data_IF_808592031826
#
_entry.id   IF_808592031826
#
_cell.length_a   1.000
_cell.length_b   1.000
_cell.length_c   1.000
_cell.angle_alpha   90.00
_cell.angle_beta   90.00
_cell.angle_gamma   90.00
#
_symmetry.space_group_name_H-M   'P 1'
#
loop_
_entity.id
_entity.type
_entity.pdbx_description
1 polymer ?
#
# COMPACT_ATOMS: atom_id res chain seq x y z
N UNK A 1 -39.16 -3.76 23.87
CA UNK A 1 -40.61 -3.37 23.94
C UNK A 1 -40.42 -2.26 22.77
N UNK A 2 -41.47 -2.62 21.80
CA UNK A 2 -42.62 -2.02 20.55
C UNK A 2 -41.59 -1.42 19.98
N UNK A 3 -41.79 -2.11 18.41
CA UNK A 3 -41.67 -1.77 16.83
C UNK A 3 -42.18 -0.14 16.96
N UNK A 4 -41.83 0.30 15.66
CA UNK A 4 -42.67 1.07 14.40
C UNK A 4 -41.75 0.76 13.26
N UNK A 5 -42.21 0.27 12.02
CA UNK A 5 -41.79 0.41 10.95
C UNK A 5 -42.40 1.44 10.06
N UNK A 6 -41.71 2.01 9.22
CA UNK A 6 -42.52 2.99 8.07
C UNK A 6 -41.71 2.23 6.44
N UNK A 7 -42.22 2.58 6.23
CA UNK A 7 -41.84 1.43 4.54
C UNK A 7 -42.38 2.83 2.92
N UNK A 8 -41.19 2.62 2.49
CA UNK A 8 -40.90 3.79 1.10
C UNK A 8 -40.65 2.62 0.10
N UNK A 9 -41.38 2.43 -1.16
CA UNK A 9 -41.97 2.01 -2.10
C UNK A 9 -40.35 2.44 -3.13
N UNK A 10 -39.63 1.54 -3.86
CA UNK A 10 -39.37 1.70 -5.49
C UNK A 10 -39.98 0.15 -6.13
N UNK A 11 -40.76 0.52 -7.42
CA UNK A 11 -41.29 -0.12 -8.38
C UNK A 11 -40.20 -1.01 -9.28
N UNK A 12 -40.47 -2.01 -10.05
CA UNK A 12 -39.95 -3.13 -11.03
C UNK A 12 -40.21 -2.77 -12.21
N UNK A 13 -38.43 -2.87 -12.65
CA UNK A 13 -38.73 -3.67 -14.51
C UNK A 13 -38.07 -4.61 -14.61
N UNK A 14 -38.04 -5.58 -14.67
CA UNK A 14 -37.30 -6.72 -15.76
C UNK A 14 -37.61 -6.26 -17.32
N UNK A 15 -36.73 -6.91 -17.74
CA UNK A 15 -36.28 -7.40 -19.15
C UNK A 15 -35.65 -8.38 -19.38
N UNK A 16 -36.29 -9.60 -19.73
CA UNK A 16 -35.69 -10.88 -20.09
C UNK A 16 -35.67 -10.91 -22.20
N UNK A 17 -35.07 -10.99 -22.46
CA UNK A 17 -34.80 -11.18 -23.58
C UNK A 17 -34.00 -12.52 -23.99
N UNK A 18 -34.32 -13.34 -24.26
CA UNK A 18 -34.52 -14.94 -24.40
C UNK A 18 -33.92 -15.05 -25.87
N UNK A 19 -32.61 -16.03 -26.26
CA UNK A 19 -33.13 -15.96 -27.98
C UNK A 19 -32.45 -17.68 -28.45
N UNK A 20 -32.94 -18.41 -28.76
CA UNK A 20 -32.90 -19.75 -28.81
C UNK A 20 -32.36 -20.13 -30.41
N UNK A 21 -31.63 -21.17 -30.76
CA UNK A 21 -32.16 -22.24 -31.44
C UNK A 21 -31.60 -21.57 -32.66
N UNK A 22 -30.79 -21.78 -33.49
CA UNK A 22 -30.85 -23.20 -34.99
C UNK A 22 -29.58 -24.23 -35.13
N UNK A 23 -29.62 -25.48 -34.88
CA UNK A 23 -29.02 -26.62 -34.80
C UNK A 23 -29.90 -26.94 -36.40
N UNK A 24 -29.08 -27.36 -37.57
CA UNK A 24 -29.08 -28.19 -38.39
C UNK A 24 -28.18 -29.54 -38.53
N UNK A 25 -28.10 -30.01 -38.76
CA UNK A 25 -26.97 -31.37 -38.96
C UNK A 25 -28.18 -32.33 -39.83
N UNK A 26 -26.72 -32.74 -40.89
CA UNK A 26 -26.97 -33.45 -42.33
C UNK A 26 -25.67 -34.00 -42.41
N UNK A 27 -25.85 -35.55 -41.70
CA UNK A 27 -25.06 -37.01 -42.61
C UNK A 27 -25.68 -37.13 -43.51
N UNK A 28 -25.07 -37.62 -44.96
CA UNK A 28 -24.66 -38.88 -45.53
C UNK A 28 -24.38 -38.43 -46.98
N UNK A 29 -23.31 -39.92 -46.46
CA UNK A 29 -22.67 -40.82 -47.78
C UNK A 29 -21.85 -40.69 -49.25
N UNK A 30 -20.50 -41.42 -48.69
CA UNK A 30 -20.02 -42.11 -50.07
C UNK A 30 -20.68 -42.64 -50.95
N UNK A 31 -19.82 -42.27 -51.90
CA UNK A 31 -19.91 -43.62 -52.94
C UNK A 31 -18.69 -43.13 -54.23
N UNK A 32 -17.72 -43.76 -54.39
CA UNK A 32 -17.56 -44.19 -55.62
C UNK A 32 -17.30 -43.91 -57.05
N UNK A 33 -16.34 -43.66 -58.19
CA UNK A 33 -16.30 -43.84 -59.30
C UNK A 33 -15.63 -43.27 -60.22
N UNK A 34 -13.61 -43.39 -60.31
CA UNK A 34 -13.25 -44.68 -60.85
C UNK A 34 -13.82 -44.09 -62.71
N UNK A 35 -12.39 -43.80 -62.77
CA UNK A 35 -11.46 -43.81 -64.56
C UNK A 35 -10.17 -43.86 -64.28
N UNK A 36 -9.22 -44.98 -64.44
CA UNK A 36 -8.85 -45.20 -65.15
C UNK A 36 -8.13 -44.39 -66.16
N UNK A 37 -6.87 -43.88 -65.98
CA UNK A 37 -5.79 -44.33 -67.47
C UNK A 37 -4.68 -45.18 -67.09
N UNK A 38 -4.37 -45.81 -67.87
CA UNK A 38 -2.91 -46.39 -68.22
C UNK A 38 -1.83 -45.90 -68.64
N UNK A 39 -1.06 -46.38 -68.20
CA UNK A 39 0.40 -46.97 -68.70
C UNK A 39 1.11 -45.57 -68.92
N UNK A 40 2.34 -45.98 -67.93
CA UNK A 40 3.14 -46.87 -68.55
C UNK A 40 4.86 -47.10 -67.60
N UNK A 41 5.27 -47.82 -67.11
CA UNK A 41 5.96 -48.20 -66.15
C UNK A 41 7.29 -47.75 -67.09
N UNK A 42 8.42 -47.46 -65.98
CA UNK A 42 10.19 -47.38 -66.10
C UNK A 42 10.24 -46.86 -64.73
N UNK A 43 11.12 -48.33 -64.57
CA UNK A 43 12.38 -48.10 -63.33
C UNK A 43 12.70 -47.16 -62.15
N UNK A 44 12.58 -48.27 -61.22
CA UNK A 44 13.27 -47.08 -59.70
C UNK A 44 14.51 -47.36 -60.07
N UNK A 45 15.09 -45.95 -59.03
CA UNK A 45 15.93 -46.57 -57.94
C UNK A 45 15.52 -45.76 -56.69
N UNK A 46 15.63 -47.15 -55.92
CA UNK A 46 15.74 -46.50 -54.06
C UNK A 46 16.54 -45.69 -53.97
N UNK A 47 16.23 -44.39 -53.24
CA UNK A 47 17.32 -44.10 -52.47
C UNK A 47 17.00 -43.70 -51.27
N UNK A 48 16.98 -44.48 -50.41
CA UNK A 48 17.14 -44.25 -48.96
C UNK A 48 17.02 -43.12 -48.63
N UNK A 49 16.22 -42.07 -47.83
CA UNK A 49 16.56 -41.36 -47.09
C UNK A 49 17.88 -41.26 -45.86
N UNK A 50 18.83 -40.41 -46.47
CA UNK A 50 20.00 -40.97 -45.43
C UNK A 50 19.73 -39.18 -44.20
N UNK A 51 19.68 -39.61 -43.18
CA UNK A 51 20.03 -39.13 -41.89
C UNK A 51 20.49 -37.64 -41.96
N UNK A 52 20.11 -36.60 -42.01
CA UNK A 52 20.73 -35.13 -42.29
C UNK A 52 20.85 -34.63 -40.57
N UNK A 53 21.09 -35.44 -40.03
CA UNK A 53 21.50 -35.46 -38.42
C UNK A 53 23.03 -35.91 -37.84
N UNK A 54 23.74 -35.45 -38.20
CA UNK A 54 25.38 -35.37 -37.95
C UNK A 54 26.69 -34.87 -38.28
N UNK A 55 26.30 -33.59 -38.69
CA UNK A 55 27.53 -32.84 -39.95
C UNK A 55 28.28 -31.65 -39.38
N UNK A 56 27.01 -30.93 -38.02
CA UNK A 56 27.44 -30.19 -36.88
C UNK A 56 28.97 -30.44 -36.10
N UNK A 57 28.94 -31.98 -35.10
CA UNK A 57 29.04 -32.01 -34.24
C UNK A 57 31.00 -32.75 -34.59
N UNK A 58 30.72 -33.51 -36.03
CA UNK A 58 32.01 -33.99 -36.50
C UNK A 58 33.01 -32.25 -36.44
N UNK A 59 32.51 -31.29 -36.66
CA UNK A 59 33.63 -30.26 -36.96
C UNK A 59 34.57 -29.79 -35.77
N UNK A 60 33.96 -29.92 -34.85
CA UNK A 60 34.32 -29.14 -32.90
C UNK A 60 35.71 -30.34 -33.24
N UNK A 61 35.36 -31.42 -33.43
CA UNK A 61 35.77 -32.63 -32.49
C UNK A 61 37.54 -32.81 -33.31
N UNK A 62 37.24 -32.27 -34.64
CA UNK A 62 38.40 -32.24 -35.24
C UNK A 62 39.48 -30.82 -35.26
N UNK A 63 38.73 -29.58 -35.02
CA UNK A 63 39.42 -28.56 -34.61
C UNK A 63 39.93 -28.95 -33.31
N UNK A 64 39.29 -29.05 -32.18
CA UNK A 64 39.75 -29.36 -30.76
C UNK A 64 40.77 -30.25 -30.75
N UNK A 65 41.05 -31.45 -31.78
CA UNK A 65 42.55 -32.12 -32.14
C UNK A 65 43.37 -31.65 -32.75
N UNK A 66 43.12 -30.57 -33.52
CA UNK A 66 44.05 -29.61 -33.68
C UNK A 66 44.75 -27.74 -33.35
N UNK A 67 44.05 -27.90 -31.92
CA UNK A 67 44.26 -26.65 -31.61
C UNK A 67 45.23 -26.64 -30.62
N UNK A 68 45.69 -25.38 -30.34
CA UNK A 68 47.10 -25.07 -29.46
C UNK A 68 46.18 -25.26 -28.07
N UNK A 69 47.57 -25.75 -27.07
CA UNK A 69 47.20 -25.66 -25.44
C UNK A 69 46.01 -24.12 -25.28
N UNK A 70 46.66 -22.64 -25.88
CA UNK A 70 46.62 -21.75 -25.01
C UNK A 70 44.80 -21.58 -26.14
N UNK A 71 44.81 -21.69 -26.96
CA UNK A 71 43.44 -22.02 -27.70
C UNK A 71 42.33 -22.69 -27.15
N UNK A 72 42.36 -24.16 -26.70
CA UNK A 72 41.76 -25.07 -26.30
C UNK A 72 41.56 -24.48 -24.56
N UNK A 73 42.09 -23.64 -23.88
CA UNK A 73 42.32 -22.72 -22.46
C UNK A 73 41.15 -22.18 -22.57
N UNK A 74 41.46 -21.52 -23.66
CA UNK A 74 40.42 -19.81 -23.62
C UNK A 74 39.22 -20.03 -24.40
N UNK A 75 39.05 -21.54 -25.15
CA UNK A 75 37.69 -22.23 -25.42
C UNK A 75 36.87 -22.66 -24.24
N UNK A 76 37.68 -23.77 -23.33
CA UNK A 76 36.93 -23.82 -22.21
C UNK A 76 36.84 -22.89 -21.54
N UNK A 77 37.35 -21.61 -20.81
CA UNK A 77 37.02 -20.47 -20.28
C UNK A 77 35.91 -20.09 -20.88
N UNK A 78 36.14 -19.41 -21.42
CA UNK A 78 34.65 -18.48 -22.70
C UNK A 78 33.18 -19.36 -22.55
N UNK A 79 33.35 -21.19 -22.56
CA UNK A 79 32.61 -21.75 -22.55
C UNK A 79 32.30 -21.71 -20.95
N UNK A 80 32.99 -22.12 -20.08
CA UNK A 80 32.67 -21.85 -18.52
C UNK A 80 32.16 -20.12 -18.05
N UNK A 81 32.33 -19.51 -18.37
CA UNK A 81 32.14 -17.96 -18.36
C UNK A 81 30.49 -17.59 -19.43
N UNK A 82 30.05 -18.65 -20.12
CA UNK A 82 29.10 -18.27 -20.93
C UNK A 82 28.06 -19.22 -20.15
N UNK A 83 28.33 -20.60 -19.07
CA UNK A 83 27.72 -21.26 -18.61
C UNK A 83 27.31 -20.43 -17.51
N UNK A 84 28.37 -19.53 -16.57
CA UNK A 84 28.12 -18.84 -15.42
C UNK A 84 26.99 -17.61 -15.46
N UNK A 85 27.44 -17.42 -16.94
CA UNK A 85 26.26 -16.27 -17.08
C UNK A 85 25.16 -16.61 -17.41
N UNK A 86 24.47 -17.82 -18.22
CA UNK A 86 23.10 -18.44 -18.68
C UNK A 86 22.70 -18.70 -16.91
N UNK A 87 23.32 -19.16 -15.95
CA UNK A 87 22.68 -19.79 -14.90
C UNK A 87 22.31 -18.19 -14.42
N UNK A 88 23.03 -17.57 -13.95
CA UNK A 88 23.13 -16.12 -13.71
C UNK A 88 22.01 -15.18 -13.91
N UNK A 89 21.34 -15.63 -15.64
CA UNK A 89 20.22 -14.97 -15.81
C UNK A 89 19.03 -15.96 -15.69
N UNK A 90 19.28 -17.12 -15.79
CA UNK A 90 18.27 -18.16 -15.11
C UNK A 90 17.45 -17.71 -13.91
N UNK A 91 18.57 -17.72 -13.02
CA UNK A 91 18.61 -17.05 -11.30
C UNK A 91 17.95 -15.95 -11.45
N UNK A 92 18.46 -15.04 -11.80
CA UNK A 92 17.63 -13.26 -11.83
C UNK A 92 16.00 -13.68 -12.89
N UNK A 93 15.86 -14.04 -13.81
CA UNK A 93 14.83 -14.44 -14.41
C UNK A 93 13.75 -14.88 -13.01
N UNK A 94 14.27 -16.16 -12.44
CA UNK A 94 13.29 -16.75 -11.58
C UNK A 94 13.21 -16.44 -10.31
N UNK A 95 14.06 -15.28 -10.11
CA UNK A 95 13.71 -14.23 -9.34
C UNK A 95 12.79 -13.05 -8.82
N UNK A 96 12.74 -12.77 -10.55
CA UNK A 96 11.81 -11.64 -10.79
C UNK A 96 10.21 -12.34 -11.02
N UNK A 97 10.16 -13.53 -11.65
CA UNK A 97 9.27 -14.38 -11.52
C UNK A 97 8.42 -14.62 -10.31
N UNK A 98 9.20 -14.87 -9.33
CA UNK A 98 8.47 -15.63 -8.25
C UNK A 98 8.18 -14.30 -7.39
N UNK A 99 8.96 -12.57 -7.18
CA UNK A 99 8.85 -11.46 -6.73
C UNK A 99 7.20 -11.26 -7.10
N UNK A 100 7.09 -11.30 -8.73
CA UNK A 100 6.08 -10.60 -9.13
C UNK A 100 4.80 -11.46 -8.70
N UNK A 101 4.77 -12.44 -8.31
CA UNK A 101 3.55 -13.90 -8.34
C UNK A 101 3.06 -13.18 -6.69
N UNK A 102 4.80 -13.13 -5.90
CA UNK A 102 4.53 -12.78 -4.38
C UNK A 102 3.49 -11.45 -4.37
N UNK A 103 3.54 -10.46 -5.00
CA UNK A 103 3.35 -8.77 -5.26
C UNK A 103 1.87 -9.23 -5.80
N UNK A 104 1.59 -9.98 -6.84
CA UNK A 104 0.19 -9.91 -7.11
C UNK A 104 -0.62 -11.04 -6.77
N UNK A 105 -0.35 -11.93 -5.81
CA UNK A 105 -1.12 -12.21 -3.98
C UNK A 105 -1.26 -11.68 -3.38
N UNK A 106 -0.24 -10.35 -2.93
CA UNK A 106 -0.20 -9.42 -1.95
C UNK A 106 -1.96 -8.62 -2.48
N UNK A 107 -2.04 -7.95 -3.40
CA UNK A 107 -2.50 -7.46 -4.03
C UNK A 107 -3.41 -7.71 -4.12
N UNK A 108 -3.99 -9.51 -4.87
CA UNK A 108 -5.18 -9.84 -4.43
C UNK A 108 -5.81 -10.07 -3.24
N UNK A 109 -5.19 -10.28 -2.29
CA UNK A 109 -5.57 -10.04 -0.15
C UNK A 109 -5.96 -8.67 -0.35
N UNK A 110 -5.19 -7.53 -0.65
CA UNK A 110 -5.58 -6.43 -0.16
C UNK A 110 -6.94 -5.94 -1.07
N UNK A 111 -6.84 -6.51 -2.23
CA UNK A 111 -8.44 -5.72 -2.91
C UNK A 111 -9.15 -6.50 -2.68
N UNK A 112 -9.27 -8.03 -1.72
CA UNK A 112 -10.49 -8.43 -1.07
C UNK A 112 -10.79 -8.28 0.32
N UNK A 113 -9.53 -7.40 1.14
CA UNK A 113 -9.84 -6.52 2.36
C UNK A 113 -10.71 -5.16 1.82
N UNK A 114 -10.04 -4.36 1.04
CA UNK A 114 -11.06 -3.28 0.25
C UNK A 114 -12.54 -3.64 0.14
N UNK A 115 -12.83 -4.69 -0.34
CA UNK A 115 -13.70 -4.80 -0.96
C UNK A 115 -14.41 -5.56 0.34
N UNK A 116 -14.62 -6.10 1.13
CA UNK A 116 -15.14 -6.27 2.49
C UNK A 116 -15.09 -5.60 3.59
N UNK A 117 -13.72 -4.82 3.95
CA UNK A 117 -13.85 -4.14 4.91
C UNK A 117 -13.90 -2.37 4.63
N UNK A 118 -13.48 -2.31 3.10
CA UNK A 118 -13.25 -1.01 3.16
C UNK A 118 -11.28 -0.72 3.48
N UNK A 119 -10.85 -1.10 3.65
CA UNK A 119 -9.44 -1.22 4.17
C UNK A 119 -8.56 -1.76 3.17
N UNK A 120 -7.58 -0.54 2.61
CA UNK A 120 -6.11 -1.13 1.91
C UNK A 120 -4.88 -1.08 2.51
N UNK A 121 -4.41 -2.10 3.43
CA UNK A 121 -2.82 -1.86 3.82
C UNK A 121 -2.12 -1.63 3.18
N UNK A 122 -2.01 -1.62 2.40
CA UNK A 122 -0.85 -1.00 0.68
C UNK A 122 -1.15 0.62 0.57
N UNK A 123 -2.64 0.98 0.51
CA UNK A 123 -2.85 2.27 0.39
C UNK A 123 -3.64 2.70 1.65
N UNK A 124 -3.56 2.81 2.47
CA UNK A 124 -4.17 3.53 3.33
C UNK A 124 -4.48 4.96 3.48
N UNK A 125 -3.46 5.92 2.98
CA UNK A 125 -4.19 6.66 2.46
C UNK A 125 -3.36 7.22 0.89
N UNK A 126 -3.26 7.87 0.33
CA UNK A 126 -2.69 8.26 -0.97
C UNK A 126 -1.82 9.53 -0.43
N UNK A 127 -0.70 9.71 -1.34
CA UNK A 127 0.28 11.15 -1.19
C UNK A 127 -0.42 12.23 -1.24
N UNK A 128 -1.27 12.24 -2.11
CA UNK A 128 -1.86 13.44 -2.46
C UNK A 128 -2.53 13.92 -1.59
N UNK A 129 -3.60 13.15 -0.98
CA UNK A 129 -4.55 13.22 0.35
C UNK A 129 -3.44 13.70 1.68
N UNK A 130 -1.98 12.96 1.63
CA UNK A 130 -1.36 12.79 2.85
C UNK A 130 -0.75 14.29 2.92
N UNK A 131 0.26 14.89 1.97
CA UNK A 131 1.30 15.69 1.73
C UNK A 131 0.00 17.12 1.48
N UNK A 132 -1.20 16.95 0.93
CA UNK A 132 -1.87 18.26 0.92
C UNK A 132 -1.84 19.01 2.05
N UNK A 133 -1.14 20.34 1.75
CA UNK A 133 -0.59 21.34 2.57
C UNK A 133 -2.01 21.86 2.92
N UNK A 134 -2.87 22.30 1.58
CA UNK A 134 -4.05 23.45 1.37
C UNK A 134 -5.14 22.73 1.41
N UNK A 135 -5.42 21.44 2.21
CA UNK A 135 -6.70 20.84 1.99
C UNK A 135 -7.58 20.77 3.03
N UNK A 136 -7.70 22.07 4.13
CA UNK A 136 -8.33 22.99 4.56
C UNK A 136 -7.46 24.40 4.98
N UNK A 137 -8.18 25.37 5.38
CA UNK A 137 -7.97 26.96 5.50
C UNK A 137 -7.88 26.82 7.07
N UNK A 138 -6.83 27.50 7.78
CA UNK A 138 -7.38 27.87 8.93
C UNK A 138 -9.09 27.80 9.73
N UNK A 139 -10.06 28.54 8.78
CA UNK A 139 -11.02 28.62 9.22
C UNK A 139 -12.09 27.49 8.99
N UNK A 140 -11.67 26.82 8.07
CA UNK A 140 -12.37 25.46 8.04
C UNK A 140 -11.96 24.80 8.93
N UNK A 141 -10.47 24.51 9.57
CA UNK A 141 -10.02 23.98 10.50
C UNK A 141 -10.75 24.19 11.74
N UNK A 142 -11.10 25.59 12.44
CA UNK A 142 -11.72 26.12 13.40
C UNK A 142 -13.19 25.22 13.71
N UNK A 143 -13.59 25.81 11.77
CA UNK A 143 -15.03 25.59 11.96
C UNK A 143 -15.35 23.57 11.78
N UNK A 144 -14.35 23.00 12.09
CA UNK A 144 -14.21 21.79 11.88
C UNK A 144 -14.35 21.44 13.17
N UNK A 145 -13.27 21.64 14.02
CA UNK A 145 -13.15 21.61 15.86
C UNK A 145 -14.44 22.12 16.54
N UNK A 146 -15.09 22.98 16.38
CA UNK A 146 -16.23 23.60 16.69
C UNK A 146 -17.65 22.29 16.58
N UNK A 147 -17.31 21.77 15.35
CA UNK A 147 -18.59 20.82 15.24
C UNK A 147 -18.11 19.50 15.76
N UNK A 148 -17.07 18.70 15.62
CA UNK A 148 -16.50 17.73 16.31
C UNK A 148 -16.33 17.67 17.84
N UNK A 149 -16.08 18.84 18.22
CA UNK A 149 -15.84 19.43 19.60
C UNK A 149 -16.94 19.67 20.38
N UNK A 150 -18.29 19.98 19.38
CA UNK A 150 -19.70 20.80 19.76
C UNK A 150 -19.98 20.50 21.36
N UNK A 151 -19.93 19.42 21.84
CA UNK A 151 -19.86 18.91 23.45
C UNK A 151 -19.30 18.93 24.72
N UNK A 152 -18.09 19.52 23.76
CA UNK A 152 -16.84 20.44 24.82
C UNK A 152 -17.72 22.12 25.32
N UNK A 153 -17.27 22.24 26.57
CA UNK A 153 -17.57 23.64 26.82
C UNK A 153 -16.33 24.53 27.53
N UNK A 154 -16.38 25.08 27.62
CA UNK A 154 -15.19 26.16 28.32
C UNK A 154 -13.94 26.27 27.55
N UNK A 155 -13.20 26.88 28.41
CA UNK A 155 -12.07 27.76 27.63
C UNK A 155 -10.40 26.29 27.61
N UNK A 156 -11.34 24.86 28.24
CA UNK A 156 -9.67 24.30 28.13
C UNK A 156 -10.33 23.43 26.94
N UNK A 157 -11.60 23.64 26.51
CA UNK A 157 -11.69 22.96 24.83
C UNK A 157 -10.61 22.56 23.97
N UNK A 158 -10.48 21.95 23.13
CA UNK A 158 -9.45 22.34 21.67
C UNK A 158 -9.98 23.47 20.70
N UNK A 159 -10.91 23.60 20.50
CA UNK A 159 -11.68 24.18 20.06
C UNK A 159 -11.97 26.05 20.44
N UNK A 160 -11.38 25.82 21.66
CA UNK A 160 -11.51 27.32 22.22
C UNK A 160 -10.15 28.08 22.76
N UNK A 161 -9.56 26.86 23.26
CA UNK A 161 -8.30 27.31 24.47
C UNK A 161 -6.94 27.22 23.40
N UNK A 162 -6.46 28.33 23.80
CA UNK A 162 -5.03 28.97 23.05
C UNK A 162 -3.66 28.58 23.59
N UNK A 163 -2.77 28.69 22.84
CA UNK A 163 -1.50 28.71 23.19
C UNK A 163 -0.48 29.39 22.80
N UNK A 164 0.25 29.82 23.68
CA UNK A 164 1.58 30.61 23.50
C UNK A 164 2.37 29.72 22.37
N UNK A 165 2.93 30.00 21.17
CA UNK A 165 3.94 29.51 20.64
C UNK A 165 5.01 30.47 20.36
N UNK A 166 5.98 29.94 19.57
CA UNK A 166 7.39 30.22 19.32
C UNK A 166 7.84 30.33 17.80
N UNK A 167 8.92 30.76 17.69
CA UNK A 167 9.16 30.68 16.26
C UNK A 167 10.25 29.20 16.11
N UNK A 168 9.90 29.13 15.01
CA UNK A 168 10.35 27.90 14.49
C UNK A 168 11.79 28.33 13.37
N UNK A 169 12.83 27.96 13.46
CA UNK A 169 13.82 28.30 12.07
C UNK A 169 13.19 27.46 11.05
N UNK A 170 13.50 28.19 9.82
CA UNK A 170 13.46 26.58 8.74
C UNK A 170 14.56 26.16 8.35
N UNK A 171 14.04 24.85 8.46
CA UNK A 171 15.27 23.62 8.15
C UNK A 171 14.98 22.92 6.90
N UNK A 172 15.37 21.77 6.56
CA UNK A 172 15.25 21.14 5.61
C UNK A 172 14.45 20.49 5.00
N UNK A 173 13.18 20.10 6.54
CA UNK A 173 12.25 19.38 6.13
C UNK A 173 10.84 20.29 6.37
N UNK A 174 10.82 21.85 6.83
CA UNK A 174 9.72 22.79 6.96
C UNK A 174 9.53 23.86 6.88
N UNK A 175 9.69 25.09 6.33
CA UNK A 175 9.53 26.11 6.35
C UNK A 175 9.37 26.81 7.93
N UNK A 176 10.17 27.75 7.70
CA UNK A 176 9.87 28.71 9.25
C UNK A 176 8.32 28.75 9.61
N UNK A 177 8.08 28.62 11.16
CA UNK A 177 7.34 28.85 11.62
C UNK A 177 7.32 30.30 12.45
N UNK A 178 6.13 31.12 12.39
CA UNK A 178 6.41 32.81 13.10
C UNK A 178 5.43 32.25 14.46
N UNK A 179 6.07 32.40 15.70
CA UNK A 179 5.21 32.58 16.67
C UNK A 179 4.24 33.48 17.23
N UNK A 180 3.52 33.24 18.05
CA UNK A 180 2.77 34.51 18.60
C UNK A 180 1.81 33.77 19.93
N UNK A 181 1.28 35.29 20.55
CA UNK A 181 0.51 34.69 21.72
C UNK A 181 -0.86 34.29 21.54
N UNK A 182 -1.35 33.35 22.30
CA UNK A 182 -2.79 32.97 22.44
C UNK A 182 -3.26 32.18 20.77
N UNK A 183 -2.38 31.53 20.40
CA UNK A 183 -2.74 30.67 18.96
C UNK A 183 -3.74 29.85 19.41
N UNK A 184 -5.08 29.68 18.62
CA UNK A 184 -6.06 28.88 18.33
C UNK A 184 -5.49 27.55 17.96
N UNK A 185 -5.68 26.28 18.31
CA UNK A 185 -5.41 25.46 17.92
C UNK A 185 -5.27 24.80 16.20
N UNK A 186 -6.80 25.59 15.58
CA UNK A 186 -6.52 25.60 14.55
C UNK A 186 -5.47 26.49 13.66
N UNK A 187 -5.04 27.85 13.91
CA UNK A 187 -3.70 28.67 13.70
C UNK A 187 -2.73 27.54 13.62
N UNK A 188 -2.27 26.57 14.71
CA UNK A 188 -1.18 26.00 14.86
C UNK A 188 -1.17 24.66 14.10
N UNK A 189 -2.35 23.90 13.54
CA UNK A 189 -2.60 23.21 12.61
C UNK A 189 -2.63 23.49 11.55
N UNK A 190 -3.47 25.12 10.96
CA UNK A 190 -3.00 24.91 9.58
C UNK A 190 -1.78 25.58 9.59
N UNK A 191 -0.91 26.42 10.06
CA UNK A 191 0.97 26.74 9.78
C UNK A 191 1.50 25.85 9.71
N UNK A 192 1.12 25.05 10.95
CA UNK A 192 2.22 23.81 10.78
C UNK A 192 1.87 23.02 9.09
N UNK A 193 0.74 22.49 9.02
CA UNK A 193 0.25 21.67 7.80
C UNK A 193 0.72 22.27 6.27
N UNK A 194 0.74 23.98 6.46
CA UNK A 194 1.56 24.72 5.12
C UNK A 194 3.33 24.37 5.64
N UNK A 195 3.64 24.65 6.66
CA UNK A 195 5.09 24.67 6.97
C UNK A 195 5.70 23.20 6.71
N UNK A 196 5.41 22.48 7.15
CA UNK A 196 5.64 21.22 6.81
C UNK A 196 5.23 20.54 5.40
N UNK A 197 4.36 21.08 4.99
CA UNK A 197 3.91 20.61 3.76
C UNK A 197 2.86 18.95 4.06
N UNK A 198 2.46 19.01 4.87
CA UNK A 198 1.26 17.96 5.41
C UNK A 198 -0.01 18.30 5.90
N UNK A 199 -1.16 17.09 5.33
CA UNK A 199 -2.87 17.89 5.35
C UNK A 199 -2.94 18.17 6.72
N UNK A 200 -4.10 19.16 6.91
CA UNK A 200 -4.74 19.57 8.22
C UNK A 200 -5.40 18.67 8.16
N UNK A 201 -6.10 18.03 7.46
CA UNK A 201 -6.87 16.62 7.99
C UNK A 201 -6.30 15.32 8.59
N UNK A 202 -4.86 15.05 8.43
CA UNK A 202 -4.02 14.04 8.68
C UNK A 202 -3.81 14.39 10.27
N UNK A 203 -3.41 15.66 10.19
CA UNK A 203 -3.29 15.94 11.66
C UNK A 203 -4.21 15.96 12.34
N UNK A 204 -5.57 16.70 12.07
CA UNK A 204 -6.88 16.58 13.00
C UNK A 204 -7.06 14.89 13.19
N UNK A 205 -6.85 13.99 12.09
CA UNK A 205 -7.36 12.76 12.33
C UNK A 205 -6.18 12.19 13.19
N UNK A 206 -4.36 12.27 13.64
CA UNK A 206 -3.48 12.05 14.01
C UNK A 206 -4.01 12.53 15.59
N UNK A 207 -4.63 13.82 16.06
CA UNK A 207 -4.70 14.27 16.95
C UNK A 207 -5.97 13.38 17.89
N UNK A 208 -6.96 12.92 16.83
CA UNK A 208 -7.88 12.05 17.34
C UNK A 208 -7.69 10.74 17.65
N UNK A 209 -6.64 10.35 16.56
CA UNK A 209 -6.30 8.62 16.66
C UNK A 209 -5.80 8.84 18.22
N UNK A 210 -4.70 9.52 18.31
CA UNK A 210 -3.65 9.23 19.75
C UNK A 210 -4.15 9.89 21.17
N UNK A 211 -4.64 10.77 20.73
CA UNK A 211 -5.19 11.52 22.30
C UNK A 211 -6.82 11.63 22.30
N UNK A 212 -7.95 10.88 21.51
CA UNK A 212 -8.87 11.59 21.20
C UNK A 212 -9.23 12.40 21.40
N UNK A 213 -8.60 13.74 21.39
CA UNK A 213 -8.44 15.14 21.75
C UNK A 213 -9.85 16.19 21.05
N UNK A 214 -9.92 16.29 19.43
CA UNK A 214 -10.63 16.70 18.87
C UNK A 214 -12.31 16.62 19.31
N UNK A 215 -12.95 15.47 19.11
CA UNK A 215 -14.15 14.87 20.44
C UNK A 215 -14.06 14.67 21.62
N UNK A 216 -12.84 15.16 22.38
CA UNK A 216 -12.85 15.12 24.12
C UNK A 216 -13.91 16.21 24.74
N UNK A 217 -14.60 15.60 25.62
CA UNK A 217 -15.33 16.59 26.15
C UNK A 217 -14.97 16.92 27.53
N UNK A 218 -14.18 16.83 28.37
CA UNK A 218 -12.82 17.00 29.23
C UNK A 218 -11.45 16.55 28.80
N UNK A 219 -10.88 17.44 27.74
CA UNK A 219 -9.66 17.04 27.87
C UNK A 219 -9.05 17.53 28.89
N UNK A 220 -7.87 16.23 29.27
CA UNK A 220 -6.92 16.96 30.30
C UNK A 220 -5.41 17.48 29.62
N UNK A 221 -5.02 18.08 30.83
CA UNK A 221 -3.33 18.53 30.10
C UNK A 221 -2.45 17.32 29.68
N UNK A 222 -2.38 16.26 29.84
CA UNK A 222 -1.86 15.44 29.51
C UNK A 222 -1.95 15.05 28.03
N UNK A 223 -3.26 15.33 27.65
CA UNK A 223 -3.93 15.02 26.09
C UNK A 223 -3.34 16.03 25.06
N UNK A 224 -3.08 17.51 26.08
CA UNK A 224 -2.38 18.37 25.30
C UNK A 224 -0.71 18.06 25.19
N UNK A 225 -0.50 17.94 26.12
CA UNK A 225 1.20 17.44 26.40
C UNK A 225 1.45 16.45 25.56
N UNK A 226 0.72 15.48 24.82
CA UNK A 226 1.28 14.29 24.31
C UNK A 226 0.03 14.37 23.06
N UNK A 227 -0.39 15.35 22.67
CA UNK A 227 -1.87 15.36 21.58
C UNK A 227 -1.11 15.19 20.46
N UNK A 228 -0.02 14.54 19.88
CA UNK A 228 -0.10 13.22 18.58
C UNK A 228 0.83 12.08 19.01
N UNK A 229 1.21 12.10 20.38
CA UNK A 229 2.08 10.53 20.78
C UNK A 229 3.35 10.63 20.19
N UNK A 230 3.92 11.93 19.84
CA UNK A 230 5.15 11.88 19.35
C UNK A 230 6.35 12.00 20.83
N UNK A 231 6.96 10.62 20.73
CA UNK A 231 8.49 10.79 21.60
C UNK A 231 7.53 11.07 23.22
N UNK A 232 6.65 10.38 23.61
CA UNK A 232 5.60 10.02 24.79
C UNK A 232 5.10 8.83 24.87
N UNK A 233 6.32 8.00 25.60
CA UNK A 233 5.98 6.44 25.60
C UNK A 233 4.99 5.84 26.24
N UNK A 234 4.06 5.06 26.42
CA UNK A 234 3.39 4.61 27.46
C UNK A 234 3.60 4.25 28.83
N UNK A 235 4.59 4.38 29.32
CA UNK A 235 5.71 3.88 30.73
C UNK A 235 6.35 4.95 31.21
N UNK A 236 7.00 6.01 30.49
CA UNK A 236 7.37 7.30 31.00
C UNK A 236 7.39 8.26 30.84
N UNK A 237 7.84 9.68 30.63
CA UNK A 237 7.57 11.06 30.88
C UNK A 237 7.75 11.39 29.06
N UNK A 238 7.10 11.93 28.66
CA UNK A 238 6.86 12.78 27.28
C UNK A 238 7.94 13.70 27.12
N UNK A 239 9.56 13.24 26.12
CA UNK A 239 10.43 13.99 25.87
C UNK A 239 10.02 15.51 25.99
N UNK A 240 10.81 16.20 27.15
CA UNK A 240 10.46 17.46 27.08
C UNK A 240 10.73 18.90 25.82
N UNK A 241 11.28 18.28 25.20
CA UNK A 241 11.42 18.67 23.59
C UNK A 241 10.17 18.49 22.71
N UNK A 242 9.67 18.06 23.00
CA UNK A 242 8.14 17.21 22.55
C UNK A 242 7.11 17.78 22.85
N UNK A 243 7.36 17.91 24.45
CA UNK A 243 6.26 17.98 25.38
C UNK A 243 5.34 19.55 25.17
N UNK A 244 3.93 19.26 24.95
CA UNK A 244 2.84 20.64 24.82
C UNK A 244 2.64 20.46 22.87
N UNK A 245 1.16 20.96 23.42
CA UNK A 245 0.33 20.65 21.98
C UNK A 245 1.14 21.36 20.98
N UNK A 246 2.04 22.39 20.72
CA UNK A 246 2.34 22.94 19.39
C UNK A 246 3.53 22.19 19.37
N UNK A 247 4.32 21.81 20.27
CA UNK A 247 5.78 21.13 19.93
C UNK A 247 5.34 19.51 19.68
N UNK A 248 4.01 18.87 19.77
CA UNK A 248 3.95 17.48 19.42
C UNK A 248 2.91 18.16 18.02
N UNK A 249 2.43 18.57 17.70
CA UNK A 249 1.73 18.83 16.21
C UNK A 249 3.08 19.56 15.23
N UNK A 250 3.80 20.45 15.37
CA UNK A 250 4.65 21.14 15.07
C UNK A 250 5.85 19.55 14.25
N UNK A 251 6.00 19.11 15.81
CA UNK A 251 7.28 17.82 16.21
C UNK A 251 6.49 16.70 15.03
N UNK A 252 5.30 16.84 14.69
CA UNK A 252 4.97 15.08 14.23
C UNK A 252 4.72 15.52 12.67
N UNK A 253 4.54 16.84 12.29
CA UNK A 253 4.48 17.09 10.82
C UNK A 253 6.15 17.00 10.26
N UNK A 254 6.88 17.45 10.96
CA UNK A 254 8.59 17.79 10.98
C UNK A 254 8.69 16.19 10.67
N UNK A 255 8.31 15.27 11.83
CA UNK A 255 9.09 13.54 11.47
C UNK A 255 8.20 13.24 10.44
N UNK A 256 7.27 13.10 9.83
CA UNK A 256 6.57 12.60 8.70
C UNK A 256 7.54 13.02 7.68
N UNK A 257 8.14 14.47 7.69
CA UNK A 257 9.00 14.73 6.22
C UNK A 257 10.44 14.70 6.20
N UNK A 258 10.69 14.06 7.25
CA UNK A 258 12.12 13.51 8.23
C UNK A 258 12.19 12.00 7.44
N UNK A 259 11.15 11.12 7.87
CA UNK A 259 10.80 9.91 7.49
C UNK A 259 10.91 10.06 5.89
N UNK A 260 10.11 10.75 5.37
CA UNK A 260 9.96 10.91 3.87
C UNK A 260 11.41 11.21 3.20
N UNK A 261 12.33 11.77 3.67
CA UNK A 261 13.13 12.27 3.12
C UNK A 261 14.28 11.27 3.59
N UNK A 262 14.58 10.41 4.70
CA UNK A 262 15.18 9.34 4.97
C UNK A 262 14.68 7.76 5.16
N UNK A 263 13.39 7.68 3.83
CA UNK A 263 12.83 6.30 3.69
C UNK A 263 13.66 5.29 3.71
N UNK A 264 14.90 5.38 3.48
CA UNK A 264 15.96 4.00 3.15
C UNK A 264 16.46 3.66 4.71
N UNK A 265 16.22 4.13 5.73
CA UNK A 265 16.36 4.19 7.26
C UNK A 265 15.57 3.00 7.89
N UNK A 266 14.68 3.18 7.23
CA UNK A 266 13.40 2.63 8.54
C UNK A 266 12.95 1.15 7.49
N UNK A 267 12.00 0.48 8.14
CA UNK A 267 11.87 -0.91 7.56
C UNK A 267 10.36 -0.92 6.81
N UNK A 268 9.96 0.00 6.74
CA UNK A 268 8.83 0.22 5.78
C UNK A 268 9.31 1.16 4.25
N UNK A 269 8.67 0.51 2.81
CA UNK A 269 8.98 1.15 1.77
C UNK A 269 8.35 0.94 0.67
N UNK A 270 7.96 2.08 0.17
CA UNK A 270 7.16 2.19 -0.74
C UNK A 270 7.30 1.61 -2.49
N UNK A 271 6.52 0.71 -3.20
CA UNK A 271 6.71 0.17 -4.43
C UNK A 271 7.71 -1.28 -3.92
N UNK A 272 7.45 -1.78 -2.58
CA UNK A 272 8.15 -2.96 -2.23
C UNK A 272 7.40 -3.94 -1.33
N UNK A 273 7.45 -5.36 -1.30
CA UNK A 273 6.67 -6.24 -0.61
C UNK A 273 7.12 -6.03 1.13
N UNK A 274 6.55 -5.89 1.65
CA UNK A 274 6.80 -5.14 3.36
C UNK A 274 6.01 -5.96 4.32
N UNK A 275 6.67 -7.17 4.71
CA UNK A 275 6.32 -7.96 5.92
C UNK A 275 5.88 -7.14 6.89
N UNK A 276 4.51 -7.09 7.23
CA UNK A 276 3.58 -6.35 8.50
C UNK A 276 3.38 -7.46 9.69
N UNK A 277 3.30 -7.18 10.90
CA UNK A 277 3.04 -7.83 12.15
C UNK A 277 1.44 -7.40 12.18
N UNK A 278 0.80 -8.26 12.87
CA UNK A 278 -0.48 -8.12 13.20
C UNK A 278 -0.48 -7.49 14.41
N UNK A 279 0.39 -7.51 15.46
CA UNK A 279 0.40 -7.64 16.79
C UNK A 279 2.04 -7.82 17.30
N UNK A 280 2.15 -6.75 18.31
CA UNK A 280 4.15 -7.00 18.52
C UNK A 280 4.48 -8.47 18.98
N UNK A 281 3.49 -9.27 19.60
CA UNK A 281 3.64 -10.59 19.61
C UNK A 281 3.59 -11.26 18.35
N UNK A 282 4.67 -11.81 18.05
CA UNK A 282 5.32 -12.33 17.11
C UNK A 282 4.37 -13.88 16.29
N UNK A 283 4.20 -14.12 18.10
CA UNK A 283 3.38 -15.58 17.81
C UNK A 283 1.21 -15.20 17.23
N UNK A 284 1.19 -13.98 16.69
CA UNK A 284 -0.18 -13.51 16.37
C UNK A 284 0.38 -13.53 14.67
N UNK A 285 1.79 -13.46 13.88
CA UNK A 285 2.38 -13.39 12.70
C UNK A 285 1.35 -12.09 12.01
N UNK A 286 1.54 -12.25 10.86
CA UNK A 286 1.47 -11.41 9.81
C UNK A 286 1.82 -11.42 8.87
N UNK A 287 1.36 -10.69 7.31
CA UNK A 287 1.55 -11.00 6.24
C UNK A 287 2.06 -9.62 4.98
N UNK A 288 2.83 -10.49 3.92
CA UNK A 288 3.19 -9.16 3.43
C UNK A 288 2.01 -8.63 2.64
N UNK A 289 2.14 -6.82 2.43
CA UNK A 289 1.91 -5.95 2.28
C UNK A 289 2.37 -5.34 0.83
N UNK A 290 2.06 -5.64 -0.12
CA UNK A 290 2.68 -4.27 -1.22
C UNK A 290 2.30 -2.85 -0.59
N UNK A 291 3.16 -2.27 -0.32
CA UNK A 291 3.08 -0.16 -0.03
C UNK A 291 2.97 0.34 -1.47
N UNK A 292 2.07 1.03 -1.36
CA UNK A 292 1.75 1.37 -2.99
C UNK A 292 2.57 2.84 -3.08
N UNK A 293 2.44 3.32 -2.06
CA UNK A 293 2.73 4.96 -1.64
C UNK A 293 3.63 5.18 -0.23
N UNK A 294 4.08 6.65 -0.64
CA UNK A 294 5.05 6.64 0.78
C UNK A 294 4.20 6.81 1.83
N UNK A 295 3.01 7.93 1.88
CA UNK A 295 2.33 8.06 2.89
C UNK A 295 1.58 6.83 3.78
N UNK A 296 1.86 5.61 3.30
CA UNK A 296 1.39 4.67 3.85
C UNK A 296 2.70 4.38 4.39
N UNK A 297 3.56 3.82 3.48
CA UNK A 297 4.67 3.65 4.36
C UNK A 297 5.08 4.33 5.28
N UNK A 298 4.66 5.53 5.54
CA UNK A 298 4.57 6.42 7.00
C UNK A 298 4.22 6.38 8.05
N UNK A 299 2.85 5.56 7.35
CA UNK A 299 2.03 5.20 8.69
C UNK A 299 2.42 4.34 9.22
N UNK A 300 2.80 3.08 8.46
CA UNK A 300 3.80 2.26 9.38
C UNK A 300 5.15 2.20 9.81
N UNK A 301 5.69 3.73 9.46
CA UNK A 301 6.65 3.70 10.11
C UNK A 301 6.39 4.21 12.30
N UNK A 302 5.25 5.15 11.53
CA UNK A 302 4.50 5.46 12.95
C UNK A 302 4.45 4.91 14.24
N UNK A 303 3.22 3.60 13.05
CA UNK A 303 2.47 2.67 13.96
C UNK A 303 2.72 1.44 13.14
N UNK A 304 3.59 0.21 13.82
CA UNK A 304 4.32 -0.79 12.60
C UNK A 304 3.29 -1.92 13.07
N UNK A 305 2.04 -1.62 12.78
CA UNK A 305 1.69 -2.98 12.78
C UNK A 305 0.23 -2.81 11.97
N UNK A 306 -0.04 -3.77 11.63
CA UNK A 306 -1.98 -3.70 10.39
C UNK A 306 -2.38 -4.72 11.01
N UNK A 307 -3.67 -4.45 11.31
CA UNK A 307 -4.69 -4.81 11.66
C UNK A 307 -5.29 -6.54 11.33
N UNK A 308 -5.72 -7.77 11.98
CA UNK A 308 -5.62 -8.85 11.61
C UNK A 308 -7.35 -8.46 11.18
N UNK A 309 -8.22 -9.76 10.65
CA UNK A 309 -9.71 -10.35 10.10
C UNK A 309 -10.36 -9.42 11.08
N UNK A 310 -10.10 -9.93 12.02
CA UNK A 310 -10.84 -9.83 13.75
C UNK A 310 -11.17 -8.30 14.10
N UNK A 311 -10.04 -7.69 13.95
CA UNK A 311 -9.99 -5.93 13.85
C UNK A 311 -10.84 -5.33 13.05
N UNK A 312 -10.49 -5.72 11.72
CA UNK A 312 -11.25 -4.82 10.44
C UNK A 312 -12.89 -5.77 10.82
N UNK A 313 -13.09 -6.50 10.75
CA UNK A 313 -14.35 -7.19 10.86
C UNK A 313 -15.21 -6.35 12.36
N UNK A 314 -14.34 -6.03 13.54
CA UNK A 314 -14.91 -5.40 14.70
C UNK A 314 -15.29 -3.38 14.14
N UNK A 315 -15.10 -3.09 12.95
CA UNK A 315 -14.70 -1.62 12.91
C UNK A 315 -14.25 -1.18 14.13
N UNK A 316 -15.06 0.31 14.35
CA UNK A 316 -14.61 0.62 15.83
C UNK A 316 -14.45 0.38 17.11
N UNK A 317 -15.01 -1.02 16.66
CA UNK A 317 -15.14 -2.03 17.92
C UNK A 317 -14.00 -2.64 18.51
N UNK A 318 -14.04 -3.51 19.03
CA UNK A 318 -12.41 -4.58 19.61
C UNK A 318 -12.28 -5.79 18.76
N UNK A 319 -11.26 -6.38 18.32
CA UNK A 319 -11.02 -7.45 17.76
C UNK A 319 -10.78 -8.58 19.09
N UNK A 320 -9.45 -9.39 18.67
CA UNK A 320 -9.03 -10.55 19.46
C UNK A 320 -8.05 -10.15 19.75
N UNK A 321 -7.16 -10.90 20.91
CA UNK A 321 -5.60 -10.85 21.42
C UNK A 321 -4.73 -10.31 20.40
N UNK A 322 -5.06 -11.05 19.36
CA UNK A 322 -3.99 -10.46 17.79
C UNK A 322 -4.20 -9.14 17.14
N UNK A 323 -5.26 -8.31 17.76
CA UNK A 323 -5.76 -7.11 16.74
C UNK A 323 -4.76 -5.92 17.07
N UNK A 324 -4.51 -5.38 16.10
CA UNK A 324 -3.84 -4.12 16.35
C UNK A 324 -4.98 -3.45 15.21
N UNK A 325 -5.10 -2.21 16.80
CA UNK A 325 -5.96 -0.76 15.58
C UNK A 325 -5.35 0.81 15.53
N UNK A 326 -4.37 0.92 15.24
CA UNK A 326 -3.76 1.76 14.96
C UNK A 326 -3.85 2.50 13.24
N UNK A 327 -3.44 1.83 12.43
CA UNK A 327 -3.56 2.11 11.09
C UNK A 327 -5.34 1.97 10.25
N UNK A 328 -6.19 0.70 11.26
CA UNK A 328 -7.17 0.56 11.15
C UNK A 328 -8.00 1.99 11.36
N UNK A 329 -7.75 2.54 12.48
CA UNK A 329 -8.42 3.58 13.45
C UNK A 329 -8.17 5.05 12.84
N UNK A 330 -6.88 5.22 12.29
CA UNK A 330 -6.56 5.81 11.49
C UNK A 330 -7.85 6.21 10.16
N UNK A 331 -7.58 4.99 9.66
CA UNK A 331 -8.34 4.82 8.20
C UNK A 331 -9.71 5.41 8.23
N UNK A 332 -10.55 4.77 9.35
CA UNK A 332 -11.62 4.62 9.76
C UNK A 332 -12.22 6.62 10.50
N UNK A 333 -11.05 6.96 10.89
CA UNK A 333 -11.29 8.68 11.07
C UNK A 333 -11.49 9.41 10.01
N UNK A 334 -10.09 8.89 9.11
CA UNK A 334 -10.18 9.99 8.60
C UNK A 334 -11.27 9.79 7.29
N UNK A 335 -11.69 8.40 6.57
CA UNK A 335 -12.80 8.80 6.49
C UNK A 335 -14.25 9.23 6.49
N UNK A 336 -14.35 8.17 7.88
CA UNK A 336 -15.78 8.93 8.70
C UNK A 336 -15.95 10.60 8.57
N UNK A 337 -14.49 11.57 8.62
CA UNK A 337 -14.81 12.95 8.86
C UNK A 337 -14.40 13.87 7.48
N UNK A 338 -13.84 12.92 6.33
CA UNK A 338 -13.40 13.50 5.07
C UNK A 338 -13.86 12.72 3.90
N UNK A 339 -13.63 11.19 3.87
CA UNK A 339 -14.30 10.64 2.89
C UNK A 339 -13.32 9.98 2.06
N UNK A 340 -13.26 9.50 1.00
CA UNK A 340 -12.14 8.69 0.54
C UNK A 340 -10.45 9.19 0.80
N UNK A 341 -9.90 8.71 1.66
CA UNK A 341 -8.93 8.72 1.48
C UNK A 341 -7.87 8.39 0.13
N UNK A 342 -8.68 7.43 -0.16
CA UNK A 342 -8.01 7.14 -2.07
C UNK A 342 -8.54 8.08 -3.07
#
# INVERSE_FOLDING_TARGET
MRRTRTSGYYNGRTMTQSNKKNTSRTKRKSTRNRTVNRGKQSKRPHSTAKSRRSRKTRSFTRWWQHASLRTRLVSTLTALIATICVIALVWTLTDIVVQRIEIVQAQNRQSELVQTYNFDPGDIISDGQFFNAHAMSEAEVQAFLNEQGAQCSGTQCLKTRTFDTEDRAADQYCSAYKGAKGETAAAIIDKTARACKVSQKVLLTVLQKEQQLVTATHPSDFQFKAAMGLSCPDDASCDPQYAGFFNQVFGSAQRYRYYAAHESQYGYHAGQLNYIQYHPNASCGGSDVYITNTATALLYIYTPYQPNTAALAAGAGEGNSCSSYGNRNFAIIYQGWFGSAR
#
